data_IF_148758026661
#
_entry.id   IF_148758026661
#
_cell.length_a   1.000
_cell.length_b   1.000
_cell.length_c   1.000
_cell.angle_alpha   90.00
_cell.angle_beta   90.00
_cell.angle_gamma   90.00
#
_symmetry.space_group_name_H-M   'P 1'
#
loop_
_entity.id
_entity.type
_entity.pdbx_description
1 polymer ?
#
# COMPACT_ATOMS: atom_id res chain seq x y z
N UNK A 1 -10.02 10.77 5.06
CA UNK A 1 -8.85 11.67 5.87
C UNK A 1 -9.08 11.98 6.88
N UNK A 2 -8.80 11.51 8.57
CA UNK A 2 -9.39 11.86 9.81
C UNK A 2 -7.75 12.58 10.27
N UNK A 3 -8.17 14.16 10.20
CA UNK A 3 -6.84 14.86 11.17
C UNK A 3 -6.82 14.67 12.61
N UNK A 4 -5.82 15.19 12.85
CA UNK A 4 -5.08 14.92 14.39
C UNK A 4 -6.38 15.52 15.76
N UNK A 5 -7.01 16.01 15.02
CA UNK A 5 -8.54 16.88 16.21
C UNK A 5 -9.86 16.07 16.22
N UNK A 6 -9.38 14.89 14.85
CA UNK A 6 -10.48 13.96 15.08
C UNK A 6 -11.40 14.72 13.82
N UNK A 7 -11.46 15.55 13.59
CA UNK A 7 -12.15 16.13 11.96
C UNK A 7 -11.88 15.40 11.01
N UNK A 8 -12.74 14.75 9.99
CA UNK A 8 -12.57 14.11 8.98
C UNK A 8 -12.77 14.96 7.85
N UNK A 9 -12.16 14.59 6.67
CA UNK A 9 -11.59 15.30 5.15
C UNK A 9 -12.37 14.08 4.50
N UNK A 10 -13.34 14.11 3.24
CA UNK A 10 -13.62 13.66 1.84
C UNK A 10 -12.85 13.73 1.28
N UNK A 11 -11.81 13.08 1.06
CA UNK A 11 -10.33 13.73 0.12
C UNK A 11 -10.68 13.12 -1.37
N UNK A 12 -11.73 12.64 -1.44
CA UNK A 12 -12.18 12.28 -2.75
C UNK A 12 -13.24 13.90 -3.14
N UNK A 13 -13.76 14.15 -2.45
CA UNK A 13 -14.46 15.15 -2.99
C UNK A 13 -14.76 16.58 -3.03
N UNK A 14 -13.23 17.31 -2.61
CA UNK A 14 -13.55 18.40 -2.80
C UNK A 14 -11.65 18.88 -3.21
N UNK A 15 -11.44 19.40 -4.13
CA UNK A 15 -10.21 20.40 -3.45
C UNK A 15 -9.70 20.90 -2.11
N UNK A 16 -8.51 20.43 -1.27
CA UNK A 16 -8.47 20.84 0.01
C UNK A 16 -6.95 21.43 0.44
N UNK A 17 -7.36 22.40 1.22
CA UNK A 17 -6.47 23.36 1.60
C UNK A 17 -6.85 24.12 3.03
N UNK A 18 -6.35 23.11 3.63
CA UNK A 18 -6.12 23.56 5.41
C UNK A 18 -4.91 23.50 5.93
N UNK A 19 -5.41 24.46 6.88
CA UNK A 19 -3.57 24.44 7.93
C UNK A 19 -4.10 23.11 9.17
N UNK A 20 -2.69 22.45 9.74
CA UNK A 20 -3.11 21.48 10.48
C UNK A 20 -1.38 21.86 11.21
N UNK A 21 -1.80 21.63 12.34
CA UNK A 21 -0.47 22.11 13.80
C UNK A 21 0.53 22.91 12.72
N UNK A 22 0.71 24.02 11.83
CA UNK A 22 1.34 24.68 10.95
C UNK A 22 1.47 24.34 9.86
N UNK A 23 1.34 23.25 9.40
CA UNK A 23 1.78 22.39 8.07
C UNK A 23 0.56 22.81 7.21
N UNK A 24 0.66 23.44 5.65
CA UNK A 24 -0.52 23.84 4.93
C UNK A 24 -0.70 21.96 4.27
N UNK A 25 -2.42 21.61 4.61
CA UNK A 25 -2.24 19.60 3.69
C UNK A 25 -3.42 20.27 2.46
N UNK A 26 -2.99 20.14 1.22
CA UNK A 26 -3.59 20.40 0.19
C UNK A 26 -3.60 19.08 -0.37
N UNK A 27 -5.14 18.93 -1.28
CA UNK A 27 -5.48 17.74 -2.16
C UNK A 27 -5.83 18.37 -3.07
N UNK A 28 -5.01 18.18 -4.57
CA UNK A 28 -5.82 18.45 -5.28
C UNK A 28 -5.30 17.27 -6.71
N UNK A 29 -5.81 16.96 -7.63
CA UNK A 29 -5.85 16.18 -8.48
C UNK A 29 -5.23 14.07 -7.99
N UNK A 30 -5.50 14.31 -7.27
CA UNK A 30 -5.32 12.58 -6.77
C UNK A 30 -3.85 12.84 -5.57
N UNK A 31 -3.75 13.87 -5.45
CA UNK A 31 -2.57 14.01 -4.49
C UNK A 31 -2.87 14.80 -3.06
N UNK A 32 -2.29 14.18 -2.30
CA UNK A 32 -2.11 14.60 -0.75
C UNK A 32 -1.39 15.15 -0.27
N UNK A 33 -0.89 16.39 -0.17
CA UNK A 33 0.44 17.27 -0.18
C UNK A 33 0.61 17.69 1.17
N UNK A 34 1.78 17.82 2.25
CA UNK A 34 1.83 18.39 3.50
C UNK A 34 3.18 19.19 3.06
N UNK A 35 3.07 20.75 3.36
CA UNK A 35 3.88 21.91 3.28
C UNK A 35 4.14 22.72 4.43
N UNK A 36 5.63 22.62 5.14
CA UNK A 36 5.57 23.75 6.48
C UNK A 36 4.58 25.04 5.88
N UNK A 37 4.46 25.48 6.74
CA UNK A 37 3.72 27.38 6.47
C UNK A 37 4.78 28.06 7.02
N UNK A 38 5.20 29.14 6.48
CA UNK A 38 6.23 30.09 6.65
C UNK A 38 6.83 30.03 8.12
N UNK A 39 5.89 30.76 8.61
CA UNK A 39 6.36 30.87 10.08
C UNK A 39 6.60 29.68 11.03
N UNK A 40 6.41 28.52 10.57
CA UNK A 40 7.40 27.72 11.52
C UNK A 40 9.21 27.51 11.16
N UNK A 41 9.23 27.68 9.97
CA UNK A 41 10.86 27.87 9.68
C UNK A 41 11.39 29.23 10.68
N UNK A 42 10.99 30.08 11.10
CA UNK A 42 11.54 31.27 12.33
C UNK A 42 11.62 30.57 13.36
N UNK A 43 10.66 29.47 14.48
CA UNK A 43 10.92 29.08 15.25
C UNK A 43 11.23 27.66 16.05
N UNK A 44 12.16 27.11 14.42
CA UNK A 44 12.94 25.55 14.07
C UNK A 44 13.83 25.74 15.09
N UNK A 45 14.16 26.59 15.93
CA UNK A 45 15.41 26.62 16.90
C UNK A 45 15.37 26.66 18.31
N UNK A 46 14.29 27.59 18.75
CA UNK A 46 14.09 27.46 19.62
C UNK A 46 12.55 27.09 20.46
N UNK A 47 12.62 25.56 21.25
CA UNK A 47 11.58 24.88 21.52
C UNK A 47 10.56 24.07 20.60
N UNK A 48 11.70 22.83 20.03
CA UNK A 48 11.01 21.49 19.81
C UNK A 48 10.03 20.92 20.84
N UNK A 49 9.37 21.46 20.90
CA UNK A 49 7.87 20.66 21.40
C UNK A 49 8.03 19.15 21.24
N UNK A 50 8.48 17.89 22.11
CA UNK A 50 9.30 17.01 22.18
C UNK A 50 7.26 15.84 22.37
N UNK A 51 6.47 16.82 22.45
CA UNK A 51 5.07 16.23 22.43
C UNK A 51 5.08 15.22 20.87
N UNK A 52 4.84 14.12 21.25
CA UNK A 52 4.49 13.30 20.48
C UNK A 52 3.83 14.04 18.78
N UNK A 53 3.95 14.28 17.63
CA UNK A 53 3.50 14.74 16.66
C UNK A 53 1.82 14.32 16.51
N UNK A 54 0.83 14.95 16.34
CA UNK A 54 -0.59 14.25 16.37
C UNK A 54 -0.75 13.69 15.01
N UNK A 55 -1.07 12.65 14.66
CA UNK A 55 -1.36 11.69 13.56
C UNK A 55 -2.24 11.50 12.63
N UNK A 56 -2.17 12.16 11.31
CA UNK A 56 -3.23 11.73 10.14
C UNK A 56 -3.08 10.26 10.45
N UNK A 57 -4.93 9.52 9.64
CA UNK A 57 -5.05 8.63 9.28
C UNK A 57 -6.05 8.52 8.14
N UNK A 58 -4.44 8.67 6.95
CA UNK A 58 -5.64 7.93 5.71
C UNK A 58 -6.33 6.39 5.56
N UNK A 59 -7.55 6.73 4.91
CA UNK A 59 -8.28 5.22 4.59
C UNK A 59 -8.36 5.81 3.23
N UNK A 60 -8.01 4.23 2.26
CA UNK A 60 -8.63 4.27 1.29
C UNK A 60 -9.46 3.28 1.15
N UNK A 61 -10.71 3.71 0.58
CA UNK A 61 -11.61 2.54 0.37
C UNK A 61 -11.42 1.41 -0.57
N UNK A 62 -12.15 0.38 -0.82
CA UNK A 62 -12.04 -0.77 -1.68
C UNK A 62 -12.41 0.50 -3.29
N UNK A 63 -12.00 0.05 -4.06
CA UNK A 63 -12.26 0.87 -5.63
C UNK A 63 -10.99 2.06 -5.83
N UNK A 64 -10.94 2.35 -4.71
CA UNK A 64 -9.48 3.51 -4.58
C UNK A 64 -8.61 3.30 -4.59
N UNK A 65 -7.49 4.64 -4.70
CA UNK A 65 -6.49 4.51 -4.73
C UNK A 65 -5.83 6.21 -4.33
N UNK A 66 -4.77 6.49 -3.59
CA UNK A 66 -4.30 7.48 -3.64
C UNK A 66 -2.86 7.72 -3.58
N UNK A 67 -2.18 9.33 -3.57
CA UNK A 67 -0.66 9.66 -3.69
C UNK A 67 -0.69 10.72 -2.25
N UNK A 68 0.43 10.39 -1.57
CA UNK A 68 0.67 11.18 -0.22
C UNK A 68 1.94 11.77 -0.47
N UNK A 69 2.25 13.14 -0.74
CA UNK A 69 3.40 13.77 -0.52
C UNK A 69 3.59 14.29 1.03
N UNK A 70 4.28 13.17 1.88
CA UNK A 70 5.20 13.76 3.17
C UNK A 70 5.49 14.63 3.34
N UNK A 71 5.36 15.08 4.71
CA UNK A 71 6.48 16.51 4.74
C UNK A 71 8.05 16.68 4.73
N UNK A 72 8.83 15.07 4.45
CA UNK A 72 9.96 14.98 4.25
C UNK A 72 10.24 15.09 2.87
N UNK A 73 9.05 15.03 2.07
CA UNK A 73 9.20 14.47 0.54
C UNK A 73 9.48 13.06 0.25
N UNK A 74 8.81 12.42 0.97
CA UNK A 74 8.50 11.20 0.41
C UNK A 74 7.14 11.11 0.16
N UNK A 75 7.28 10.37 -1.35
CA UNK A 75 5.85 10.11 -2.08
C UNK A 75 5.50 8.61 -1.72
N UNK A 76 4.43 8.46 -1.28
CA UNK A 76 3.74 7.49 -0.78
C UNK A 76 2.48 7.10 -1.60
N UNK A 77 1.79 5.89 -2.54
CA UNK A 77 1.08 5.26 -3.10
C UNK A 77 0.53 4.48 -2.39
N UNK A 78 -0.81 4.72 -2.47
CA UNK A 78 -1.89 3.70 -1.30
C UNK A 78 -2.64 2.91 -2.60
N UNK A 79 -2.69 1.22 -2.12
CA UNK A 79 -3.34 0.83 -2.71
C UNK A 79 -4.85 0.67 -2.28
N UNK A 80 -6.01 0.31 -3.22
CA UNK A 80 -7.36 -0.10 -2.30
C UNK A 80 -7.02 -0.63 -1.11
N UNK A 81 -8.21 -0.22 -0.20
CA UNK A 81 -8.51 -0.93 0.91
C UNK A 81 -7.22 -0.82 2.42
N UNK A 82 -6.73 -0.39 1.70
CA UNK A 82 -5.31 0.52 2.74
C UNK A 82 -5.29 1.52 3.38
N UNK A 83 -5.05 1.84 5.04
CA UNK A 83 -4.35 2.43 5.73
C UNK A 83 -3.08 3.23 6.16
N UNK A 84 -2.84 4.02 6.41
CA UNK A 84 -2.04 5.20 6.77
C UNK A 84 -1.95 5.88 7.60
N UNK A 85 -1.41 5.54 8.84
CA UNK A 85 -1.39 6.22 9.88
C UNK A 85 0.28 6.83 9.96
N UNK A 86 0.50 8.53 9.31
CA UNK A 86 1.39 9.42 9.12
C UNK A 86 1.24 11.13 10.44
N UNK A 87 2.59 11.36 11.14
CA UNK A 87 2.56 13.05 11.24
C UNK A 87 2.49 13.66 10.20
N UNK A 88 1.57 14.78 10.82
CA UNK A 88 1.98 15.99 9.87
C UNK A 88 3.02 16.49 9.68
N UNK A 89 4.02 16.46 10.39
CA UNK A 89 5.29 16.59 10.24
C UNK A 89 6.44 15.39 11.08
N UNK A 90 7.55 14.96 10.74
CA UNK A 90 8.76 14.29 11.03
C UNK A 90 9.15 14.95 12.01
N UNK A 91 9.27 14.69 14.02
CA UNK A 91 10.40 14.87 14.74
C UNK A 91 10.73 14.03 15.73
N UNK A 92 11.80 14.09 16.12
CA UNK A 92 13.13 13.27 16.69
C UNK A 92 13.76 12.81 15.56
N UNK A 93 14.14 11.51 15.91
CA UNK A 93 15.87 10.83 15.48
C UNK A 93 15.28 9.59 13.85
N UNK A 94 13.81 9.37 14.01
CA UNK A 94 12.97 8.53 12.88
C UNK A 94 12.11 9.03 12.62
N UNK A 95 12.07 8.93 11.13
CA UNK A 95 10.57 9.35 10.22
C UNK A 95 9.72 7.79 10.12
N UNK A 96 8.60 7.77 11.29
CA UNK A 96 7.80 6.55 11.37
C UNK A 96 6.33 6.68 10.87
N UNK A 97 5.96 5.78 10.11
CA UNK A 97 4.54 5.91 9.70
C UNK A 97 4.03 4.22 9.86
N UNK A 98 2.92 3.70 10.00
CA UNK A 98 2.36 2.68 9.96
C UNK A 98 1.30 2.87 9.06
N UNK A 99 1.58 1.03 8.10
CA UNK A 99 0.73 0.63 7.03
C UNK A 99 -0.32 -0.46 7.47
N UNK A 100 -1.68 -0.19 6.94
CA UNK A 100 -2.33 -1.65 6.89
C UNK A 100 -2.84 -1.89 5.04
N UNK A 101 -2.51 -2.91 4.83
CA UNK A 101 -2.50 -2.69 3.19
C UNK A 101 -1.67 -2.73 2.89
N UNK A 102 -1.72 -2.02 1.37
CA UNK A 102 -0.37 -2.39 0.57
C UNK A 102 -0.51 -0.82 0.23
N UNK A 103 0.83 -0.54 0.34
CA UNK A 103 1.59 1.23 -0.42
C UNK A 103 2.82 0.61 -0.86
N UNK A 104 3.27 1.53 -2.02
CA UNK A 104 4.38 1.51 -2.67
C UNK A 104 5.05 2.94 -1.89
N UNK A 105 6.27 3.08 -1.95
CA UNK A 105 7.17 4.07 -1.17
C UNK A 105 8.24 4.04 -2.08
N UNK A 106 8.57 5.65 -2.26
CA UNK A 106 9.57 6.41 -2.98
C UNK A 106 10.28 7.18 -1.63
N UNK A 107 11.20 7.17 -1.12
CA UNK A 107 11.36 7.31 -0.13
C UNK A 107 12.18 8.59 -0.11
N UNK A 108 12.62 10.12 0.15
CA UNK A 108 13.32 10.81 0.32
C UNK A 108 14.64 10.48 0.97
N UNK A 109 15.85 10.35 0.76
CA UNK A 109 17.59 9.90 1.02
C UNK A 109 17.70 11.15 2.00
N UNK A 110 17.26 10.56 3.32
CA UNK A 110 18.22 11.28 4.51
C UNK A 110 18.88 10.07 5.64
N UNK A 111 19.94 9.89 5.44
CA UNK A 111 20.94 8.89 6.29
C UNK A 111 20.82 9.39 8.09
N UNK A 112 20.08 10.43 8.65
CA UNK A 112 20.44 11.10 9.94
C UNK A 112 19.32 10.41 10.62
N UNK A 113 18.10 10.62 9.60
CA UNK A 113 16.56 10.29 10.09
C UNK A 113 16.26 8.51 9.42
N UNK A 114 16.61 7.84 10.02
CA UNK A 114 15.97 6.58 9.18
C UNK A 114 14.29 6.82 8.87
N UNK A 115 13.88 6.17 7.96
CA UNK A 115 12.37 6.07 7.77
C UNK A 115 11.93 4.72 7.69
N UNK A 116 10.69 4.65 8.89
CA UNK A 116 10.29 3.40 9.33
C UNK A 116 8.57 3.12 9.28
N UNK A 117 8.53 1.98 8.17
CA UNK A 117 7.32 1.62 8.05
C UNK A 117 6.91 0.29 9.02
N UNK A 118 5.79 0.83 9.89
CA UNK A 118 5.38 -0.12 11.22
C UNK A 118 4.14 -0.99 10.30
N UNK A 119 4.31 -2.20 10.21
CA UNK A 119 3.41 -3.54 10.29
C UNK A 119 2.68 -4.26 11.29
N UNK A 120 2.05 -4.58 11.12
CA UNK A 120 1.86 -5.72 12.22
C UNK A 120 2.29 -7.00 11.95
N UNK A 121 3.29 -7.33 11.30
CA UNK A 121 4.65 -8.31 10.88
C UNK A 121 6.09 -8.15 11.10
N UNK A 122 5.82 -6.31 11.50
CA UNK A 122 7.68 -6.08 11.87
C UNK A 122 7.50 -4.54 11.21
N UNK A 123 8.35 -3.84 11.20
CA UNK A 123 9.36 -2.75 11.16
C UNK A 123 10.13 -2.88 9.62
N UNK A 124 9.57 -2.18 8.50
CA UNK A 124 10.87 -1.95 7.61
C UNK A 124 11.40 -0.67 7.29
N UNK A 125 12.99 -1.11 7.69
CA UNK A 125 13.50 0.57 7.85
C UNK A 125 14.54 0.54 6.86
N UNK A 126 14.36 1.64 6.08
CA UNK A 126 15.20 2.86 5.02
C UNK A 126 15.56 3.64 5.23
N UNK A 127 16.74 4.14 4.86
CA UNK A 127 17.41 5.56 4.28
C UNK A 127 16.91 6.76 3.65
N UNK A 128 16.45 6.11 2.46
CA UNK A 128 15.92 6.50 0.86
C UNK A 128 16.23 5.35 -0.30
N UNK A 129 14.67 4.71 -0.57
CA UNK A 129 14.74 3.91 -1.10
C UNK A 129 13.23 3.71 -1.57
N UNK A 130 12.98 2.97 -2.69
CA UNK A 130 12.07 2.88 -3.45
C UNK A 130 11.59 1.29 -3.39
N UNK A 131 10.41 0.72 -2.97
CA UNK A 131 9.95 -0.40 -2.23
C UNK A 131 8.18 -0.34 -2.20
N UNK A 132 7.56 -1.71 -2.73
CA UNK A 132 6.61 -2.09 -1.81
C UNK A 132 6.17 -2.70 -0.90
N UNK A 133 5.69 -2.60 0.22
CA UNK A 133 5.37 -3.21 1.16
C UNK A 133 3.75 -3.62 1.40
N UNK A 134 3.12 -4.94 1.28
CA UNK A 134 1.49 -5.46 1.29
C UNK A 134 1.90 -6.64 2.72
N UNK A 135 0.76 -5.80 3.44
CA UNK A 135 0.56 -5.91 4.43
C UNK A 135 -0.79 -6.04 4.88
N UNK A 136 -1.96 -6.63 4.05
CA UNK A 136 -3.24 -6.76 4.44
C UNK A 136 -3.63 -7.71 5.81
N UNK A 137 -4.29 -6.91 6.29
CA UNK A 137 -4.76 -7.69 7.68
C UNK A 137 -5.63 -9.03 7.19
N UNK A 138 -6.11 -9.40 6.33
CA UNK A 138 -6.62 -10.35 5.90
C UNK A 138 -5.84 -11.71 5.10
N UNK A 139 -4.83 -11.11 5.24
CA UNK A 139 -3.37 -12.14 4.56
C UNK A 139 -2.74 -12.60 5.49
N UNK A 140 -1.82 -14.01 5.59
CA UNK A 140 -1.65 -14.58 6.26
C UNK A 140 0.23 -14.06 6.46
N UNK A 141 0.61 -13.23 5.53
CA UNK A 141 1.98 -13.01 5.43
C UNK A 141 2.20 -11.26 4.94
N UNK A 142 3.00 -10.41 5.32
CA UNK A 142 3.53 -9.26 4.85
C UNK A 142 4.50 -9.79 3.82
N UNK A 143 4.54 -9.17 2.62
CA UNK A 143 5.07 -8.91 1.47
C UNK A 143 5.85 -7.83 1.56
N UNK A 144 7.51 -7.65 1.24
CA UNK A 144 8.09 -6.37 1.20
C UNK A 144 9.07 -6.33 -0.06
N UNK A 145 8.78 -5.99 -0.82
CA UNK A 145 9.80 -6.10 -2.56
C UNK A 145 10.44 -4.67 -2.57
N UNK A 146 11.82 -4.89 -2.88
CA UNK A 146 12.68 -3.74 -2.87
C UNK A 146 13.14 -3.51 -4.13
N UNK A 147 12.75 -2.03 -5.02
CA UNK A 147 13.24 -1.86 -5.80
C UNK A 147 14.45 -0.93 -6.20
N UNK A 148 14.94 -0.63 -5.22
CA UNK A 148 15.88 0.75 -5.33
C UNK A 148 16.28 1.06 -4.24
N UNK A 149 17.96 1.20 -3.73
CA UNK A 149 18.36 1.08 -2.64
C UNK A 149 18.53 0.00 -1.49
N UNK A 150 18.07 0.36 -0.13
CA UNK A 150 18.59 -0.80 0.82
C UNK A 150 17.17 -1.53 1.59
N UNK A 151 16.55 -2.53 2.15
CA UNK A 151 15.62 -2.55 3.03
C UNK A 151 16.19 -3.16 4.00
N UNK A 152 15.85 -3.00 5.73
CA UNK A 152 16.23 -3.84 6.29
C UNK A 152 14.82 -3.92 7.15
N UNK A 153 14.42 -5.21 6.89
CA UNK A 153 13.53 -5.63 7.62
C UNK A 153 13.28 -6.06 8.98
N UNK A 154 12.35 -5.71 10.29
CA UNK A 154 13.11 -6.32 11.28
C UNK A 154 11.14 -7.42 11.97
N UNK A 155 11.34 -8.36 12.13
CA UNK A 155 10.39 -8.98 12.91
C UNK A 155 10.31 -8.39 14.10
N UNK A 156 8.69 -8.88 14.83
CA UNK A 156 8.53 -8.85 16.41
C UNK A 156 9.72 -9.35 17.46
N UNK A 157 10.17 -10.45 17.42
CA UNK A 157 11.09 -11.59 17.73
C UNK A 157 12.78 -10.72 17.03
N UNK A 158 12.71 -9.17 16.72
CA UNK A 158 13.89 -8.84 16.45
C UNK A 158 14.70 -9.50 15.52
N UNK A 159 14.62 -10.28 14.83
CA UNK A 159 15.26 -11.36 13.80
C UNK A 159 15.32 -10.25 12.69
N UNK A 160 16.61 -9.64 11.99
CA UNK A 160 16.43 -8.87 10.91
C UNK A 160 17.01 -10.02 9.62
N UNK A 161 16.25 -8.98 8.11
CA UNK A 161 16.83 -9.38 7.14
C UNK A 161 17.11 -7.97 6.06
N UNK A 162 18.18 -8.21 5.42
CA UNK A 162 18.68 -7.23 4.71
C UNK A 162 17.82 -7.38 3.55
N UNK A 163 17.68 -6.87 2.39
CA UNK A 163 16.87 -6.88 1.11
C UNK A 163 18.02 -6.28 0.35
N UNK A 164 18.19 -6.60 -1.14
CA UNK A 164 18.82 -6.05 -2.39
C UNK A 164 17.92 -6.03 -3.19
N UNK A 165 18.20 -4.85 -4.47
CA UNK A 165 17.58 -5.16 -5.11
C UNK A 165 16.82 -5.87 -6.03
N UNK A 166 15.82 -6.52 -6.15
CA UNK A 166 14.88 -7.44 -6.96
C UNK A 166 14.93 -8.43 -6.03
N UNK A 167 15.02 -8.15 -4.33
CA UNK A 167 14.25 -9.23 -3.69
C UNK A 167 12.97 -8.92 -2.62
N UNK A 168 13.04 -9.91 -2.16
CA UNK A 168 11.44 -9.46 -1.57
C UNK A 168 11.47 -10.27 0.00
N UNK A 169 11.42 -9.94 0.89
CA UNK A 169 11.09 -10.57 2.31
C UNK A 169 10.03 -11.22 2.38
N UNK A 170 9.42 -12.18 2.66
CA UNK A 170 7.97 -12.94 2.75
C UNK A 170 7.77 -13.17 4.76
N UNK A 171 7.04 -12.30 5.43
CA UNK A 171 6.88 -12.58 6.81
C UNK A 171 5.56 -12.79 6.80
N UNK A 172 5.55 -14.05 8.13
CA UNK A 172 4.73 -14.96 8.50
C UNK A 172 4.60 -14.95 9.50
N UNK A 173 3.55 -15.92 10.52
CA UNK A 173 3.61 -16.51 11.34
C UNK A 173 4.90 -17.51 11.79
N UNK A 174 5.26 -18.04 10.56
CA UNK A 174 6.33 -19.09 10.03
C UNK A 174 7.15 -18.90 10.02
N UNK A 175 7.33 -17.49 10.33
CA UNK A 175 8.72 -16.82 10.50
C UNK A 175 8.56 -15.47 9.14
N UNK A 176 10.37 -15.39 8.83
CA UNK A 176 10.74 -14.56 7.72
C UNK A 176 11.66 -15.00 6.76
N UNK A 177 11.68 -15.27 5.67
CA UNK A 177 12.79 -15.29 4.64
C UNK A 177 12.73 -14.56 3.31
N UNK A 178 13.61 -14.80 2.42
CA UNK A 178 14.05 -13.83 1.82
C UNK A 178 14.42 -14.41 0.23
N UNK A 179 13.58 -14.13 -0.74
CA UNK A 179 13.72 -14.38 -2.24
C UNK A 179 14.07 -13.31 -2.88
N UNK A 180 14.45 -14.13 -4.50
CA UNK A 180 14.42 -13.12 -5.32
C UNK A 180 13.19 -13.60 -5.96
N UNK A 181 13.14 -12.33 -6.93
CA UNK A 181 11.59 -11.77 -7.40
C UNK A 181 11.50 -10.95 -8.63
N UNK A 182 10.85 -11.28 -9.92
CA UNK A 182 10.27 -10.34 -10.61
C UNK A 182 9.80 -8.86 -10.00
N UNK A 183 10.25 -7.75 -9.94
CA UNK A 183 9.93 -6.73 -9.24
C UNK A 183 8.11 -6.02 -9.79
N UNK A 184 8.36 -5.79 -10.93
CA UNK A 184 7.23 -5.68 -11.84
C UNK A 184 5.51 -6.57 -11.30
N UNK A 185 6.21 -7.66 -10.82
CA UNK A 185 4.65 -8.48 -10.11
C UNK A 185 4.57 -7.43 -9.44
N UNK A 186 5.10 -7.14 -8.54
CA UNK A 186 4.45 -6.27 -6.96
C UNK A 186 4.53 -4.83 -7.52
N UNK A 187 5.41 -4.05 -8.23
CA UNK A 187 4.64 -2.91 -7.83
C UNK A 187 4.29 -2.55 -9.80
N UNK A 188 3.82 -3.36 -10.59
CA UNK A 188 2.75 -2.67 -11.23
C UNK A 188 1.84 -2.12 -11.08
N UNK A 189 1.29 -2.46 -10.16
CA UNK A 189 0.04 -1.87 -9.28
C UNK A 189 -0.08 -0.43 -9.24
N UNK A 190 1.12 0.30 -9.05
CA UNK A 190 1.26 1.48 -8.34
C UNK A 190 1.45 2.56 -10.01
N UNK A 191 1.51 1.82 -11.07
CA UNK A 191 1.69 1.94 -12.81
C UNK A 191 0.40 1.57 -13.49
N UNK A 192 -0.64 1.27 -12.75
CA UNK A 192 -1.63 1.04 -13.15
C UNK A 192 -1.61 -0.45 -13.52
N UNK A 193 -0.94 -1.58 -14.06
CA UNK A 193 -1.16 -2.53 -14.35
C UNK A 193 -0.40 -4.02 -13.66
N UNK A 194 -1.72 -4.60 -13.23
CA UNK A 194 -1.65 -5.86 -12.31
C UNK A 194 -0.91 -7.07 -13.22
N UNK A 195 0.54 -7.30 -12.96
CA UNK A 195 1.58 -8.48 -13.77
C UNK A 195 1.43 -9.48 -12.65
N UNK A 196 1.01 -10.55 -13.41
CA UNK A 196 0.71 -11.65 -12.50
C UNK A 196 1.33 -13.14 -13.48
N UNK A 197 2.19 -14.08 -12.46
CA UNK A 197 3.11 -14.98 -13.43
C UNK A 197 2.51 -16.38 -12.37
N UNK A 198 1.96 -17.28 -13.04
CA UNK A 198 1.37 -18.77 -12.42
C UNK A 198 0.55 -18.36 -11.25
N UNK A 199 0.30 -17.21 -10.86
CA UNK A 199 -1.00 -17.47 -9.56
C UNK A 199 -2.11 -17.91 -9.48
N UNK A 200 -2.45 -17.96 -8.47
CA UNK A 200 -3.53 -18.85 -7.76
C UNK A 200 -4.66 -17.90 -8.06
N UNK A 201 -5.60 -18.11 -8.94
CA UNK A 201 -7.37 -17.74 -9.55
C UNK A 201 -7.60 -17.02 -7.80
N UNK A 202 -7.33 -17.67 -6.68
CA UNK A 202 -7.71 -17.09 -5.30
C UNK A 202 -6.96 -15.60 -5.25
N UNK A 203 -5.60 -15.63 -5.16
CA UNK A 203 -5.25 -14.48 -5.04
C UNK A 203 -5.14 -13.23 -6.03
N UNK A 204 -5.38 -13.94 -7.26
CA UNK A 204 -5.75 -12.91 -8.23
C UNK A 204 -7.21 -12.08 -8.22
N UNK A 205 -8.52 -12.96 -7.70
CA UNK A 205 -9.23 -11.97 -7.12
C UNK A 205 -9.45 -11.83 -5.92
N UNK A 206 -8.62 -11.86 -4.92
CA UNK A 206 -8.42 -10.74 -3.57
C UNK A 206 -7.92 -9.82 -3.97
N UNK A 207 -7.31 -9.63 -4.71
CA UNK A 207 -6.66 -8.28 -5.30
C UNK A 207 -7.77 -7.46 -6.50
N UNK A 208 -8.82 -8.08 -7.32
CA UNK A 208 -9.63 -7.61 -8.12
C UNK A 208 -10.84 -7.13 -6.88
N UNK A 209 -11.27 -8.17 -6.04
CA UNK A 209 -12.06 -7.68 -4.44
C UNK A 209 -11.97 -6.30 -4.50
N UNK A 210 -10.46 -5.70 -4.10
CA UNK A 210 -10.28 -4.33 -3.56
C UNK A 210 -10.15 -3.47 -4.71
N UNK A 211 -9.87 -3.96 -5.47
CA UNK A 211 -10.05 -2.84 -6.89
C UNK A 211 -11.02 -2.81 -7.61
N UNK A 212 -12.05 -3.32 -7.79
CA UNK A 212 -13.22 -2.83 -8.56
C UNK A 212 -14.45 -3.15 -7.25
N UNK A 213 -14.16 -3.48 -5.91
CA UNK A 213 -15.09 -3.51 -4.87
C UNK A 213 -15.98 -4.02 -5.03
N UNK A 214 -15.83 -5.72 -5.06
CA UNK A 214 -16.69 -6.61 -5.60
C UNK A 214 -16.38 -7.82 -4.58
N UNK A 215 -17.07 -8.35 -4.55
CA UNK A 215 -17.32 -10.01 -3.54
C UNK A 215 -17.14 -11.09 -4.45
N UNK A 216 -15.93 -11.98 -4.61
CA UNK A 216 -16.08 -13.50 -5.62
C UNK A 216 -16.35 -14.61 -4.27
N UNK A 217 -17.28 -15.56 -5.27
CA UNK A 217 -18.25 -16.30 -4.36
C UNK A 217 -17.72 -17.43 -5.70
N UNK A 218 -16.92 -18.74 -5.25
CA UNK A 218 -16.73 -20.27 -5.93
C UNK A 218 -17.93 -21.14 -5.70
N UNK A 219 -18.51 -21.60 -6.38
CA UNK A 219 -18.75 -23.16 -6.53
C UNK A 219 -18.32 -24.46 -5.92
N UNK A 220 -17.13 -23.98 -6.30
CA UNK A 220 -16.22 -25.31 -5.88
C UNK A 220 -14.67 -24.52 -5.37
N UNK A 221 -14.60 -24.90 -4.26
CA UNK A 221 -13.21 -24.25 -3.23
C UNK A 221 -11.64 -24.45 -4.32
N UNK A 222 -11.59 -26.01 -4.98
CA UNK A 222 -11.15 -25.75 -5.93
C UNK A 222 -10.47 -25.34 -6.96
N UNK A 223 -11.54 -24.16 -7.59
CA UNK A 223 -11.47 -23.36 -8.00
C UNK A 223 -9.91 -22.44 -7.95
N UNK A 224 -10.21 -21.90 -7.08
CA UNK A 224 -9.24 -20.93 -6.24
C UNK A 224 -7.46 -21.59 -6.77
N UNK A 225 -7.25 -22.77 -6.52
CA UNK A 225 -6.15 -23.08 -6.87
C UNK A 225 -5.69 -23.29 -8.51
N UNK A 226 -6.60 -23.04 -9.25
CA UNK A 226 -6.42 -22.68 -10.59
C UNK A 226 -5.32 -21.60 -11.36
N UNK A 227 -4.07 -22.01 -11.93
CA UNK A 227 -2.92 -20.60 -12.11
C UNK A 227 -3.11 -19.83 -12.79
N UNK A 228 -2.94 -18.78 -13.04
CA UNK A 228 -3.19 -18.00 -14.45
C UNK A 228 -1.73 -16.77 -14.49
N UNK A 229 -1.48 -16.58 -15.82
CA UNK A 229 -0.38 -15.72 -15.79
C UNK A 229 -0.70 -14.94 -16.83
N UNK A 230 -0.48 -13.34 -16.87
CA UNK A 230 -0.68 -12.56 -17.87
C UNK A 230 -0.29 -11.29 -17.26
N UNK A 231 -1.17 -10.03 -18.06
CA UNK A 231 -1.54 -8.45 -17.27
C UNK A 231 -2.33 -7.92 -17.70
N UNK A 232 -2.89 -7.26 -16.50
CA UNK A 232 -4.32 -6.44 -16.91
C UNK A 232 -4.19 -4.49 -16.21
N UNK A 233 -4.93 -4.10 -17.50
CA UNK A 233 -4.71 -2.50 -17.41
C UNK A 233 -5.99 -2.48 -15.89
N UNK A 234 -5.00 -1.89 -14.93
CA UNK A 234 -5.91 -1.61 -13.39
C UNK A 234 -7.71 -0.67 -13.68
N UNK A 235 -7.52 0.16 -14.71
CA UNK A 235 -8.52 0.77 -14.94
C UNK A 235 -9.79 0.50 -16.23
N UNK A 236 -8.94 -0.77 -16.66
CA UNK A 236 -10.23 -1.13 -17.50
C UNK A 236 -11.33 -2.20 -16.49
N UNK A 237 -12.71 -3.29 -17.09
CA UNK A 237 -13.36 -3.38 -16.32
C UNK A 237 -12.46 -4.83 -16.14
N UNK A 238 -13.72 -5.24 -14.78
CA UNK A 238 -13.36 -6.98 -14.27
C UNK A 238 -13.68 -7.68 -15.67
N UNK A 239 -14.74 -7.72 -16.05
CA UNK A 239 -15.73 -7.72 -17.17
C UNK A 239 -14.25 -8.59 -18.22
N UNK A 240 -13.02 -7.79 -18.88
CA UNK A 240 -11.93 -7.60 -19.85
C UNK A 240 -11.48 -9.30 -19.09
N UNK A 241 -10.57 -9.45 -17.74
CA UNK A 241 -10.22 -10.47 -17.56
C UNK A 241 -11.19 -11.86 -17.09
N UNK A 242 -12.49 -11.71 -16.87
CA UNK A 242 -13.33 -12.77 -16.33
C UNK A 242 -13.79 -13.30 -18.14
N UNK A 243 -13.78 -12.68 -19.35
CA UNK A 243 -14.26 -13.52 -19.98
C UNK A 243 -12.78 -13.97 -21.18
N UNK A 244 -11.89 -13.46 -20.50
CA UNK A 244 -10.35 -14.09 -21.16
C UNK A 244 -10.10 -15.43 -20.51
N UNK A 245 -10.55 -15.60 -18.93
CA UNK A 245 -10.26 -16.74 -18.42
C UNK A 245 -12.10 -17.89 -18.68
N UNK A 246 -13.07 -17.35 -19.08
CA UNK A 246 -14.09 -17.91 -19.52
C UNK A 246 -13.25 -18.35 -20.98
N UNK A 247 -12.69 -17.52 -21.61
CA UNK A 247 -12.49 -18.46 -23.01
C UNK A 247 -11.38 -19.72 -22.67
N UNK A 248 -10.63 -19.78 -21.67
CA UNK A 248 -10.36 -20.86 -21.42
C UNK A 248 -10.74 -22.38 -21.68
N UNK A 249 -11.54 -21.81 -20.82
CA UNK A 249 -13.07 -23.28 -21.08
C UNK A 249 -12.67 -23.80 -19.60
N UNK A 250 -11.85 -23.45 -18.47
CA UNK A 250 -11.55 -23.91 -16.97
C UNK A 250 -12.64 -23.69 -15.96
N UNK A 251 -13.38 -22.37 -16.33
CA UNK A 251 -13.99 -21.48 -15.21
C UNK A 251 -15.61 -20.95 -16.43
N UNK A 252 -16.73 -20.91 -15.62
CA UNK A 252 -17.85 -19.71 -16.22
C UNK A 252 -17.69 -19.01 -14.50
N UNK A 253 -18.31 -17.54 -15.14
CA UNK A 253 -18.74 -16.71 -14.14
C UNK A 253 -19.85 -16.34 -14.80
N UNK A 254 -20.54 -15.35 -13.44
CA UNK A 254 -22.24 -14.78 -13.42
C UNK A 254 -21.65 -13.86 -12.08
N UNK A 255 -22.34 -12.48 -12.67
CA UNK A 255 -21.73 -11.09 -12.24
C UNK A 255 -23.70 -10.52 -11.64
N UNK A 256 -23.96 -10.83 -10.15
CA UNK A 256 -24.75 -10.23 -9.83
C UNK A 256 -24.60 -8.79 -9.08
N UNK A 257 -24.91 -7.44 -9.41
CA UNK A 257 -24.60 -6.61 -9.06
C UNK A 257 -22.88 -6.27 -8.60
N UNK A 258 -22.25 -6.33 -7.20
CA UNK A 258 -20.94 -6.66 -7.13
C UNK A 258 -20.69 -8.40 -6.81
N UNK A 259 -21.52 -8.81 -6.52
CA UNK A 259 -21.06 -10.48 -6.43
C UNK A 259 -20.88 -11.39 -7.91
N UNK A 260 -19.98 -11.74 -7.62
CA UNK A 260 -19.20 -12.37 -8.61
C UNK A 260 -19.22 -14.03 -8.38
N UNK A 261 -19.99 -15.09 -8.77
CA UNK A 261 -20.07 -16.08 -9.07
C UNK A 261 -19.01 -16.95 -10.07
N UNK A 262 -17.86 -17.98 -9.20
CA UNK A 262 -16.98 -18.25 -10.42
C UNK A 262 -16.81 -19.90 -10.35
N UNK A 263 -17.04 -20.68 -11.65
CA UNK A 263 -18.56 -22.21 -11.24
C UNK A 263 -17.55 -22.81 -12.55
N UNK A 264 -17.53 -24.10 -12.63
CA UNK A 264 -17.31 -25.10 -13.58
C UNK A 264 -18.58 -25.37 -14.41
N UNK A 265 -18.51 -25.56 -15.93
CA UNK A 265 -19.71 -25.93 -17.07
C UNK A 265 -19.54 -27.18 -16.66
N UNK A 266 -20.57 -28.07 -16.27
CA UNK A 266 -20.95 -30.12 -16.17
C UNK A 266 -20.62 -30.34 -17.59
#
# INVERSE_FOLDING_TARGET
>A
MTLPDGSTIDVQKKDINVIVDGVQVKYNKGVLSYRPTVTTQQHAEKNVDESPAKSNELVIPRGGENTVLLADGTTVHLNAGSKLIYPARFVGKRRIVTLEGEAYFDVRKDEEHPFVVRTRFGEVTVLGTAFNVNAYNDADACYTTLVYGKVNFSTPDQKIITLAPGEQAVASSRGIEKRAVDVDEYIGWARGVYVFNNKRLGDIMKTFERWYDVHVYYEDASLCDLTYSGDLQRYGTINTFLDALELTGDIYYRINGRNILIYKNE
#
